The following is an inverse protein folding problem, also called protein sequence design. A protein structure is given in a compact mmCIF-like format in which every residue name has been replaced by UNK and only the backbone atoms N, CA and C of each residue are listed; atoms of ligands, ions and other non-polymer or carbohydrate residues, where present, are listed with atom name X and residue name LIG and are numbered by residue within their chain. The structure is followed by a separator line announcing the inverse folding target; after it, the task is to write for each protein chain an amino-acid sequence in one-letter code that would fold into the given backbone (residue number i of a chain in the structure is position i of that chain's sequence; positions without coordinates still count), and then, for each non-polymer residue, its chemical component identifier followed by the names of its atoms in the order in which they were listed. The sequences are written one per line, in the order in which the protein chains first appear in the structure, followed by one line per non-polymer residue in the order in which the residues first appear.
data_IF_807182297000
#
_entry.id   IF_807182297000
#
_cell.length_a   1.000
_cell.length_b   1.000
_cell.length_c   1.000
_cell.angle_alpha   90.00
_cell.angle_beta   90.00
_cell.angle_gamma   90.00
#
_symmetry.space_group_name_H-M   'P 1'
#
loop_
_entity.id
_entity.type
_entity.pdbx_description
1 polymer ?
#
# COMPACT_ATOMS: atom_id res chain seq x y z
N UNK A 1 -27.12 34.29 -31.97
CA UNK A 1 -27.33 33.17 -31.82
C UNK A 1 -25.58 32.59 -30.80
N UNK A 2 -25.68 32.63 -29.72
CA UNK A 2 -23.89 31.97 -29.15
C UNK A 2 -24.02 30.55 -28.46
N UNK A 3 -23.69 29.65 -28.88
CA UNK A 3 -23.57 28.32 -28.27
C UNK A 3 -22.17 28.27 -27.59
N UNK A 4 -22.92 28.30 -26.28
CA UNK A 4 -22.11 27.93 -25.00
C UNK A 4 -21.75 26.54 -25.20
N UNK A 5 -20.60 26.10 -25.01
CA UNK A 5 -19.65 24.85 -25.34
C UNK A 5 -19.70 24.35 -23.51
N UNK A 6 -20.83 23.40 -22.90
CA UNK A 6 -20.78 22.46 -22.14
C UNK A 6 -19.50 21.93 -22.17
N UNK A 7 -18.60 22.28 -21.41
CA UNK A 7 -17.60 21.96 -21.16
C UNK A 7 -17.94 21.03 -20.07
N UNK A 8 -18.13 19.39 -19.93
CA UNK A 8 -18.07 18.31 -19.24
C UNK A 8 -17.01 18.79 -18.24
N UNK A 9 -17.97 18.76 -17.01
CA UNK A 9 -16.56 19.06 -16.01
C UNK A 9 -16.53 17.63 -15.57
N UNK A 10 -15.23 17.32 -15.91
CA UNK A 10 -14.95 15.82 -15.56
C UNK A 10 -14.95 15.85 -13.94
N UNK A 11 -15.57 14.57 -13.09
CA UNK A 11 -15.45 14.66 -11.88
C UNK A 11 -14.31 14.73 -11.42
N UNK A 12 -13.46 15.61 -10.56
CA UNK A 12 -12.27 16.11 -10.17
C UNK A 12 -11.50 14.31 -9.85
N UNK A 13 -12.24 13.60 -9.52
CA UNK A 13 -11.71 12.28 -9.04
C UNK A 13 -11.12 11.45 -10.12
N UNK A 14 -11.67 11.08 -11.44
CA UNK A 14 -11.68 10.72 -12.53
C UNK A 14 -10.37 10.75 -13.34
N UNK A 15 -9.46 11.77 -13.11
CA UNK A 15 -8.60 11.80 -13.96
C UNK A 15 -7.27 11.68 -12.73
N UNK A 16 -7.20 12.03 -11.28
CA UNK A 16 -6.70 11.67 -10.16
C UNK A 16 -6.16 10.20 -10.57
N UNK A 17 -7.79 9.69 -10.45
CA UNK A 17 -7.77 7.93 -10.28
C UNK A 17 -7.19 7.37 -11.42
N UNK A 18 -7.34 7.66 -12.84
CA UNK A 18 -6.79 7.35 -14.09
C UNK A 18 -4.89 7.53 -13.62
N UNK A 19 -4.31 8.48 -13.36
CA UNK A 19 -2.76 8.85 -13.15
C UNK A 19 -2.63 7.74 -11.87
N UNK A 20 -3.48 7.43 -11.04
CA UNK A 20 -2.92 6.89 -9.34
C UNK A 20 -2.81 4.90 -10.24
N UNK A 21 -3.62 4.41 -11.39
CA UNK A 21 -3.99 3.30 -11.50
C UNK A 21 -2.38 3.37 -12.24
N UNK A 22 -1.96 4.28 -13.36
CA UNK A 22 -1.32 4.13 -14.58
C UNK A 22 0.27 3.77 -13.59
N UNK A 23 0.40 4.85 -12.31
CA UNK A 23 1.38 4.52 -11.52
C UNK A 23 1.81 3.00 -10.59
N UNK A 24 0.58 3.16 -9.92
CA UNK A 24 0.64 1.74 -9.17
C UNK A 24 0.44 0.95 -10.77
N UNK A 25 0.60 0.39 -11.51
CA UNK A 25 0.37 -0.78 -13.06
C UNK A 25 2.09 -0.46 -13.61
N UNK A 26 2.63 0.79 -13.36
CA UNK A 26 3.91 0.87 -13.86
C UNK A 26 5.40 0.44 -12.33
N UNK A 27 4.79 0.80 -11.32
CA UNK A 27 5.34 0.51 -10.14
C UNK A 27 5.46 -1.04 -9.73
N UNK A 28 4.02 -2.13 -9.80
CA UNK A 28 4.37 -3.14 -9.87
C UNK A 28 4.63 -3.91 -11.35
N UNK A 29 5.14 -3.52 -12.04
CA UNK A 29 5.36 -3.83 -13.41
C UNK A 29 7.14 -3.76 -12.85
N UNK A 30 7.46 -2.63 -12.65
CA UNK A 30 8.91 -2.81 -12.40
C UNK A 30 9.49 -3.75 -10.97
N UNK A 31 8.54 -3.37 -10.03
CA UNK A 31 9.24 -4.51 -8.72
C UNK A 31 8.98 -5.80 -9.50
N UNK A 32 8.02 -6.69 -10.38
CA UNK A 32 7.90 -7.90 -10.98
C UNK A 32 8.84 -8.11 -12.19
N UNK A 33 9.52 -6.61 -12.72
CA UNK A 33 11.12 -7.05 -13.24
C UNK A 33 12.11 -7.31 -11.97
N UNK A 34 11.95 -6.15 -11.23
CA UNK A 34 13.77 -6.43 -10.22
C UNK A 34 13.33 -7.64 -9.42
N UNK A 35 12.68 -8.83 -9.35
CA UNK A 35 12.00 -10.15 -8.73
C UNK A 35 12.54 -11.03 -9.34
N UNK A 36 12.52 -10.87 -10.50
CA UNK A 36 12.86 -11.39 -11.82
C UNK A 36 14.46 -11.37 -11.64
N UNK A 37 14.87 -10.24 -12.04
CA UNK A 37 16.29 -9.78 -11.94
C UNK A 37 17.14 -10.24 -10.33
N UNK A 38 16.83 -10.18 -9.34
CA UNK A 38 17.31 -10.63 -8.27
C UNK A 38 17.40 -12.16 -8.18
N UNK A 39 16.24 -13.11 -8.86
CA UNK A 39 16.17 -14.35 -9.08
C UNK A 39 17.00 -15.37 -9.89
N UNK A 40 17.05 -14.37 -10.66
CA UNK A 40 19.51 -15.11 -11.49
C UNK A 40 20.11 -14.70 -10.63
N UNK A 41 20.08 -14.01 -9.93
CA UNK A 41 21.72 -13.94 -9.02
C UNK A 41 21.90 -14.23 -7.46
N UNK A 42 20.79 -14.75 -7.50
CA UNK A 42 20.49 -15.35 -5.84
C UNK A 42 21.05 -16.87 -5.75
N UNK A 43 21.10 -17.66 -4.71
CA UNK A 43 21.53 -18.69 -4.37
C UNK A 43 20.26 -19.74 -4.82
N UNK A 44 20.16 -20.94 -6.06
CA UNK A 44 19.11 -21.51 -6.60
C UNK A 44 17.71 -21.73 -5.50
N UNK A 45 18.12 -21.97 -4.39
CA UNK A 45 17.47 -22.43 -3.62
C UNK A 45 16.23 -21.33 -2.68
N UNK A 46 16.60 -20.37 -3.50
CA UNK A 46 15.58 -19.54 -2.93
C UNK A 46 14.93 -18.35 -4.27
N UNK A 47 14.93 -19.35 -5.68
CA UNK A 47 14.77 -18.48 -6.98
C UNK A 47 12.95 -18.76 -6.82
N UNK A 48 12.20 -20.12 -6.82
CA UNK A 48 11.20 -20.27 -6.54
C UNK A 48 10.62 -18.75 -5.51
N UNK A 49 10.46 -18.47 -4.80
CA UNK A 49 10.34 -17.63 -3.63
C UNK A 49 10.23 -16.40 -3.97
N UNK A 50 11.10 -16.10 -4.21
CA UNK A 50 11.68 -14.54 -4.82
C UNK A 50 10.56 -14.26 -6.19
N UNK A 51 10.88 -14.99 -7.37
CA UNK A 51 9.71 -15.28 -8.19
C UNK A 51 8.23 -14.90 -7.94
N UNK A 52 7.74 -16.28 -6.79
CA UNK A 52 6.46 -15.82 -6.66
C UNK A 52 6.16 -14.33 -5.54
N UNK A 53 7.00 -14.06 -4.85
CA UNK A 53 7.21 -12.79 -4.22
C UNK A 53 6.95 -11.63 -5.43
N UNK A 54 7.46 -11.95 -6.68
CA UNK A 54 6.58 -10.89 -7.62
C UNK A 54 5.95 -11.51 -8.23
N UNK A 55 4.81 -12.39 -7.60
CA UNK A 55 3.47 -12.83 -8.03
C UNK A 55 2.36 -12.36 -7.41
N UNK A 56 3.11 -12.40 -6.06
CA UNK A 56 2.06 -12.55 -4.76
C UNK A 56 2.32 -11.70 -3.82
N UNK A 57 2.07 -10.14 -4.09
CA UNK A 57 1.88 -9.24 -3.80
C UNK A 57 0.85 -8.06 -3.54
N UNK A 58 1.01 -7.01 -2.80
CA UNK A 58 -0.23 -5.64 -2.70
C UNK A 58 0.09 -4.97 -3.00
N UNK A 59 0.03 -4.15 -4.11
CA UNK A 59 0.38 -2.65 -4.67
C UNK A 59 -1.10 -1.52 -4.27
N UNK A 60 -0.47 -0.47 -3.37
CA UNK A 60 -1.57 0.48 -2.73
C UNK A 60 -0.41 1.39 -3.07
N UNK A 61 -1.48 2.32 -3.09
CA UNK A 61 -1.31 4.04 -3.82
C UNK A 61 -1.88 5.15 -3.16
N UNK A 62 -2.02 6.19 -2.90
CA UNK A 62 -2.88 7.33 -2.99
C UNK A 62 -2.60 8.57 -3.59
N UNK A 63 -3.37 9.42 -4.32
CA UNK A 63 -3.24 10.55 -5.21
C UNK A 63 -3.80 12.02 -4.06
N UNK A 64 -3.14 12.89 -3.62
CA UNK A 64 -3.75 13.68 -2.84
C UNK A 64 -4.22 14.77 -3.96
N UNK A 65 -5.61 15.69 -3.42
CA UNK A 65 -5.97 16.20 -4.71
C UNK A 65 -6.61 18.16 -4.38
N UNK A 66 -5.80 18.47 -4.95
CA UNK A 66 -6.21 20.05 -4.90
C UNK A 66 -7.80 20.62 -5.00
N UNK A 67 -8.28 21.84 -4.55
CA UNK A 67 -9.79 22.36 -4.59
C UNK A 67 -10.50 22.19 -6.03
N UNK A 68 -9.22 22.50 -7.40
CA UNK A 68 -9.30 22.44 -8.20
C UNK A 68 -9.50 21.34 -9.22
N UNK A 69 -9.58 20.02 -8.39
CA UNK A 69 -9.43 18.66 -8.85
C UNK A 69 -7.99 18.50 -9.53
N UNK A 70 -6.90 18.94 -9.61
CA UNK A 70 -5.35 18.46 -10.13
C UNK A 70 -4.83 17.64 -8.60
N UNK A 71 -3.91 17.00 -9.54
CA UNK A 71 -3.15 16.49 -8.25
C UNK A 71 -2.26 18.07 -7.18
N UNK A 72 -1.93 17.33 -6.36
CA UNK A 72 -1.32 18.31 -5.39
C UNK A 72 0.13 18.05 -5.82
N UNK A 73 0.98 19.64 -6.11
CA UNK A 73 2.49 19.39 -6.03
C UNK A 73 3.31 19.02 -5.13
N UNK A 74 4.40 18.23 -5.41
CA UNK A 74 5.43 18.13 -4.12
C UNK A 74 6.42 18.75 -4.69
N UNK A 75 7.07 19.73 -4.44
CA UNK A 75 8.57 20.29 -4.75
C UNK A 75 9.55 19.35 -4.34
N UNK A 76 9.43 19.23 -3.49
CA UNK A 76 10.82 17.83 -3.07
C UNK A 76 10.48 16.73 -2.42
N UNK A 77 10.27 15.82 -3.08
CA UNK A 77 9.66 14.18 -2.88
C UNK A 77 10.68 13.91 -2.31
N UNK A 78 11.84 13.79 -2.33
CA UNK A 78 12.98 13.31 -0.94
C UNK A 78 12.66 13.87 0.56
N UNK A 79 12.50 15.51 0.71
CA UNK A 79 12.75 16.14 1.31
C UNK A 79 11.70 15.98 2.53
N UNK A 80 10.15 15.80 1.79
CA UNK A 80 9.09 15.69 2.34
C UNK A 80 8.92 14.16 2.66
N UNK A 81 9.82 13.63 2.19
CA UNK A 81 9.84 11.87 2.47
C UNK A 81 10.76 11.71 3.67
N UNK A 82 11.61 12.44 3.84
CA UNK A 82 12.33 12.51 4.98
C UNK A 82 11.99 12.67 6.75
N UNK A 83 10.69 14.30 6.35
CA UNK A 83 9.62 14.64 7.61
C UNK A 83 8.63 13.71 7.67
N UNK A 84 7.94 13.08 6.75
CA UNK A 84 7.36 12.37 6.93
C UNK A 84 7.28 10.60 7.60
N UNK A 85 8.28 10.30 7.26
CA UNK A 85 9.57 9.00 7.80
C UNK A 85 9.33 9.34 9.06
N UNK A 86 9.80 10.14 9.94
CA UNK A 86 10.41 10.27 11.57
C UNK A 86 8.83 10.42 12.05
N UNK A 87 7.45 10.83 11.40
CA UNK A 87 6.72 10.58 11.86
C UNK A 87 5.59 8.94 12.31
N UNK A 88 5.95 8.71 10.67
CA UNK A 88 5.67 7.52 10.24
C UNK A 88 6.51 6.22 11.36
N UNK A 89 7.51 6.96 11.96
CA UNK A 89 8.18 5.79 13.03
C UNK A 89 7.79 5.47 14.37
N UNK A 90 6.61 6.57 14.49
CA UNK A 90 5.98 6.80 15.72
C UNK A 90 4.70 5.93 15.85
N UNK A 91 4.42 5.43 14.20
CA UNK A 91 2.65 5.48 14.30
C UNK A 91 2.43 4.31 13.34
N UNK A 92 3.56 3.79 12.69
CA UNK A 92 3.58 2.72 11.48
C UNK A 92 4.92 2.13 10.87
N UNK A 93 5.57 1.80 12.26
CA UNK A 93 6.22 1.37 12.23
C UNK A 93 7.03 -0.11 13.52
N UNK A 94 7.30 -1.02 12.58
CA UNK A 94 7.36 -2.32 13.49
C UNK A 94 8.92 -2.64 13.04
N UNK A 95 10.19 -1.62 13.21
CA UNK A 95 11.27 -2.40 12.39
C UNK A 95 11.41 -2.19 11.27
N UNK A 96 10.10 -1.75 10.69
CA UNK A 96 10.31 -1.63 9.38
C UNK A 96 8.52 -0.54 9.00
N UNK A 97 8.76 0.11 7.90
CA UNK A 97 7.57 1.06 7.54
C UNK A 97 7.72 0.95 5.96
N UNK A 98 6.07 1.37 5.81
CA UNK A 98 5.91 1.65 3.94
C UNK A 98 6.51 3.33 4.14
N UNK A 99 7.78 3.29 2.69
CA UNK A 99 8.02 4.43 2.05
C UNK A 99 9.38 5.05 3.32
N UNK A 100 9.84 4.04 3.77
CA UNK A 100 10.93 4.30 4.75
C UNK A 100 12.67 4.60 3.94
N UNK A 101 13.04 5.77 4.00
CA UNK A 101 14.46 6.22 3.16
C UNK A 101 15.12 5.48 4.38
N UNK A 102 16.23 4.85 3.36
CA UNK A 102 17.37 4.34 4.04
C UNK A 102 18.51 4.71 3.87
N UNK A 103 19.45 5.08 4.67
CA UNK A 103 20.73 6.10 4.71
C UNK A 103 21.46 5.55 4.09
N UNK A 104 22.04 4.05 3.88
CA UNK A 104 23.08 3.29 3.43
C UNK A 104 23.03 3.75 1.87
N UNK A 105 24.08 3.87 1.30
CA UNK A 105 24.68 4.49 -0.18
C UNK A 105 23.48 3.54 -1.47
N UNK A 106 23.88 2.71 -0.91
CA UNK A 106 23.66 1.11 -1.80
C UNK A 106 21.61 1.44 -1.76
N UNK A 107 20.86 1.68 -0.86
CA UNK A 107 20.15 1.88 -0.93
C UNK A 107 18.88 2.88 -0.76
N UNK A 108 19.77 4.37 -0.62
CA UNK A 108 19.67 5.42 -0.66
C UNK A 108 18.57 5.53 -1.51
N UNK A 109 17.27 6.07 -1.41
CA UNK A 109 16.33 6.46 -2.41
C UNK A 109 16.86 7.50 -2.85
N UNK A 110 16.84 7.35 -4.88
CA UNK A 110 16.59 7.71 -5.98
C UNK A 110 15.98 8.33 -6.99
N UNK A 111 15.87 9.79 -7.42
CA UNK A 111 15.12 10.35 -8.33
C UNK A 111 15.41 10.27 -9.77
N UNK A 112 14.25 9.71 -10.00
CA UNK A 112 14.05 8.78 -11.50
C UNK A 112 12.86 9.82 -12.16
N UNK A 113 12.99 9.42 -13.84
CA UNK A 113 11.83 10.02 -14.62
C UNK A 113 10.93 8.34 -15.15
N UNK A 114 10.14 8.63 -14.98
CA UNK A 114 8.81 7.62 -15.95
C UNK A 114 8.11 8.24 -17.10
N UNK A 115 7.10 7.74 -17.72
CA UNK A 115 6.18 8.42 -18.22
C UNK A 115 4.64 8.14 -17.83
N UNK A 116 3.91 8.29 -17.39
CA UNK A 116 2.47 8.44 -16.96
C UNK A 116 1.45 9.00 -17.45
N UNK A 117 0.61 7.81 -18.46
CA UNK A 117 -0.12 8.24 -19.39
C UNK A 117 0.04 9.27 -20.19
N UNK A 118 1.16 9.03 -20.71
CA UNK A 118 2.11 9.91 -22.21
C UNK A 118 2.86 11.21 -21.35
N UNK A 119 2.74 11.38 -20.17
CA UNK A 119 3.46 12.71 -19.82
C UNK A 119 4.83 12.01 -18.94
N UNK A 120 6.04 12.51 -18.99
CA UNK A 120 7.32 12.69 -18.15
C UNK A 120 6.99 13.00 -16.97
N UNK A 121 7.18 12.12 -16.04
CA UNK A 121 6.70 12.68 -14.45
C UNK A 121 8.69 11.91 -13.87
N UNK A 122 8.99 12.99 -13.01
CA UNK A 122 9.64 12.83 -11.95
C UNK A 122 9.10 11.93 -10.45
N UNK A 123 9.98 11.08 -9.92
CA UNK A 123 9.67 10.69 -8.90
C UNK A 123 10.93 10.12 -7.93
N UNK A 124 10.89 9.65 -6.57
CA UNK A 124 11.20 9.43 -5.88
C UNK A 124 11.19 7.94 -5.82
N UNK A 125 12.03 7.07 -5.58
CA UNK A 125 11.80 5.53 -5.42
C UNK A 125 12.45 5.25 -4.18
N UNK A 126 12.58 3.99 -3.30
CA UNK A 126 12.97 3.76 -2.90
C UNK A 126 13.38 1.70 -2.91
N UNK A 127 13.95 1.18 -2.21
CA UNK A 127 14.37 -0.37 -1.50
C UNK A 127 13.71 -0.89 -3.52
N UNK A 128 15.10 -0.74 -4.02
CA UNK A 128 15.26 -1.47 -5.52
C UNK A 128 15.30 -2.94 -4.60
N UNK A 129 14.74 -3.57 -5.22
CA UNK A 129 14.63 -5.10 -4.80
C UNK A 129 15.74 -6.12 -5.33
N UNK A 130 16.36 -5.69 -6.15
CA UNK A 130 17.47 -5.75 -6.82
C UNK A 130 18.82 -5.79 -6.24
N UNK A 131 18.71 -4.58 -5.29
CA UNK A 131 19.78 -4.19 -4.12
C UNK A 131 20.18 -4.60 -2.56
N UNK A 132 18.68 -5.86 -2.81
CA UNK A 132 18.35 -6.11 -1.35
C UNK A 132 19.20 -7.90 -1.55
N UNK A 133 20.46 -7.71 -0.37
CA UNK A 133 20.99 -8.79 -0.43
C UNK A 133 20.51 -9.98 0.49
N UNK A 134 19.31 -9.63 1.54
CA UNK A 134 18.79 -10.17 2.50
C UNK A 134 17.11 -11.12 1.97
N UNK A 135 17.11 -11.90 2.34
CA UNK A 135 15.54 -12.63 2.16
C UNK A 135 15.23 -12.72 3.85
N UNK A 136 14.76 -11.60 4.11
CA UNK A 136 13.69 -11.67 5.33
C UNK A 136 13.00 -10.64 5.54
N UNK A 137 11.58 -11.95 5.65
CA UNK A 137 10.22 -11.94 5.59
C UNK A 137 9.69 -11.27 4.87
N UNK A 138 10.05 -9.74 3.51
CA UNK A 138 9.34 -9.45 2.56
C UNK A 138 9.92 -8.56 1.80
N UNK A 139 9.99 -8.58 0.30
CA UNK A 139 9.81 -7.18 -0.37
C UNK A 139 9.49 -6.23 -0.40
N UNK A 140 9.79 -4.91 -0.34
CA UNK A 140 9.00 -4.06 -0.50
C UNK A 140 9.45 -2.97 -1.67
N UNK A 141 8.85 -2.04 -2.16
CA UNK A 141 8.93 -1.16 -3.56
C UNK A 141 8.44 0.01 -3.10
N UNK A 142 8.67 0.93 -3.25
CA UNK A 142 8.14 2.43 -3.35
C UNK A 142 8.47 3.46 -4.36
N UNK A 143 7.13 4.51 -4.84
CA UNK A 143 7.43 5.84 -5.69
C UNK A 143 6.98 7.02 -4.65
N UNK A 144 7.47 7.80 -5.07
CA UNK A 144 6.64 8.89 -4.39
C UNK A 144 7.21 9.69 -6.05
N UNK A 145 5.65 10.09 -6.36
CA UNK A 145 6.12 11.23 -7.78
C UNK A 145 5.93 12.23 -7.13
N UNK A 146 6.40 13.65 -7.99
CA UNK A 146 5.99 14.58 -7.56
C UNK A 146 4.68 15.41 -7.66
N UNK A 147 4.18 14.71 -8.45
CA UNK A 147 2.70 15.41 -8.74
C UNK A 147 1.61 14.15 -7.47
N UNK A 148 1.82 14.29 -6.32
CA UNK A 148 0.91 14.05 -5.15
C UNK A 148 0.36 12.56 -5.36
N UNK A 149 1.02 11.56 -6.10
CA UNK A 149 0.83 10.11 -5.59
C UNK A 149 1.86 9.37 -5.44
N UNK A 150 1.41 8.52 -4.36
CA UNK A 150 2.46 7.58 -3.68
C UNK A 150 1.79 6.36 -4.12
N UNK A 151 2.97 5.08 -4.29
CA UNK A 151 2.71 3.98 -4.24
C UNK A 151 3.54 3.56 -3.80
N UNK A 152 3.16 2.02 -3.21
CA UNK A 152 4.19 1.22 -2.22
C UNK A 152 3.52 -0.56 -2.80
N UNK A 153 4.49 -1.14 -3.21
CA UNK A 153 3.95 -2.60 -3.59
C UNK A 153 5.52 -3.23 -2.72
N UNK A 154 4.65 -4.35 -2.35
CA UNK A 154 5.18 -5.45 -0.90
C UNK A 154 4.55 -6.54 -1.31
N UNK A 155 5.84 -7.53 -1.41
CA UNK A 155 5.25 -9.42 -1.08
C UNK A 155 4.53 -9.40 0.31
N UNK A 156 3.51 -10.21 0.05
CA UNK A 156 3.21 -10.79 0.97
C UNK A 156 4.23 -11.91 2.18
N UNK A 157 4.36 -11.11 3.34
CA UNK A 157 5.04 -11.42 5.01
C UNK A 157 4.75 -12.89 4.94
N UNK A 158 3.68 -13.27 4.87
CA UNK A 158 2.87 -14.31 5.55
C UNK A 158 3.53 -15.94 4.23
N UNK A 159 4.10 -14.89 2.49
CA UNK A 159 4.91 -16.06 2.18
C UNK A 159 5.86 -16.13 2.81
N UNK A 160 6.80 -15.93 3.29
CA UNK A 160 8.51 -15.94 4.17
C UNK A 160 8.02 -17.26 4.97
N UNK A 161 9.00 -18.48 4.63
CA UNK A 161 8.95 -19.56 5.03
C UNK A 161 10.09 -20.02 5.52
N UNK A 162 10.84 -20.76 6.36
CA UNK A 162 11.96 -21.67 6.50
C UNK A 162 11.65 -22.73 4.96
N UNK A 163 13.23 -23.18 5.12
CA UNK A 163 13.54 -24.35 4.38
C UNK A 163 12.70 -25.59 4.83
N UNK A 164 12.04 -26.37 4.07
CA UNK A 164 11.46 -27.14 3.80
C UNK A 164 9.22 -27.01 4.18
N UNK A 165 9.25 -25.40 4.71
CA UNK A 165 7.90 -25.57 5.36
C UNK A 165 6.94 -25.38 3.75
N UNK A 166 6.02 -25.73 4.01
CA UNK A 166 4.99 -25.20 2.59
C UNK A 166 4.58 -24.09 2.76
N UNK A 167 4.70 -23.26 1.58
CA UNK A 167 3.93 -21.81 1.97
C UNK A 167 2.19 -22.04 2.46
N UNK A 168 2.29 -21.44 3.66
CA UNK A 168 0.89 -21.07 3.76
C UNK A 168 0.08 -20.76 3.22
N UNK A 169 -1.31 -20.97 2.83
CA UNK A 169 -2.34 -20.78 2.00
C UNK A 169 -3.02 -18.97 2.88
N UNK A 170 -2.22 -18.71 3.57
CA UNK A 170 -3.40 -17.73 4.30
C UNK A 170 -2.52 -15.95 4.13
N UNK A 171 -3.15 -15.19 4.46
CA UNK A 171 -2.83 -13.77 4.69
C UNK A 171 -3.65 -13.67 6.46
N UNK A 172 -2.53 -13.10 7.22
CA UNK A 172 -3.20 -12.36 8.67
C UNK A 172 -3.51 -11.12 8.30
N UNK A 173 -5.13 -10.83 9.37
CA UNK A 173 -5.43 -9.54 9.06
C UNK A 173 -4.48 -8.84 9.82
N UNK A 174 -3.55 -9.08 11.20
CA UNK A 174 -2.47 -8.04 11.20
C UNK A 174 -1.86 -7.15 9.82
N UNK A 175 -1.19 -8.06 8.87
CA UNK A 175 -0.48 -7.77 7.97
C UNK A 175 -1.30 -7.09 6.91
N UNK A 176 -2.73 -7.42 6.99
CA UNK A 176 -3.22 -6.74 5.64
C UNK A 176 -3.49 -5.28 6.79
N UNK A 177 -3.98 -5.46 7.59
CA UNK A 177 -4.34 -3.79 8.70
C UNK A 177 -2.94 -3.06 8.73
N UNK A 178 -1.92 -3.68 9.11
CA UNK A 178 -0.42 -2.89 8.74
C UNK A 178 -0.37 -2.16 7.24
N UNK A 179 -0.40 -2.74 6.71
CA UNK A 179 -0.22 -2.23 5.16
C UNK A 179 -1.38 -1.38 4.82
N UNK A 180 -2.67 -1.05 5.15
CA UNK A 180 -3.50 -0.19 4.74
C UNK A 180 -3.32 0.80 5.42
N UNK A 181 -3.12 0.52 6.97
CA UNK A 181 -2.50 1.75 8.21
C UNK A 181 -1.34 2.72 7.72
N UNK A 182 -0.18 1.77 7.02
CA UNK A 182 0.77 2.71 6.99
C UNK A 182 0.93 3.37 5.69
N UNK A 183 -0.06 2.70 4.60
CA UNK A 183 -0.44 4.18 3.15
C UNK A 183 -0.97 5.20 4.03
N UNK A 184 -2.31 4.93 4.91
CA UNK A 184 -3.11 6.11 4.84
C UNK A 184 -2.52 6.63 6.13
N UNK A 185 -1.46 6.30 7.06
CA UNK A 185 -0.60 7.05 7.95
C UNK A 185 0.43 8.38 6.74
N UNK A 186 0.80 7.54 6.42
CA UNK A 186 1.62 8.28 5.07
C UNK A 186 1.06 9.44 3.98
N UNK A 187 -0.34 8.97 3.78
CA UNK A 187 -1.40 9.63 3.57
C UNK A 187 -1.23 11.21 3.59
N UNK A 188 -1.94 10.97 5.18
CA UNK A 188 -2.31 11.74 6.38
C UNK A 188 -1.20 13.02 6.66
N UNK A 189 0.53 11.72 6.73
CA UNK A 189 1.23 13.19 7.69
C UNK A 189 1.79 13.97 6.36
N UNK A 190 1.41 13.05 5.07
CA UNK A 190 2.26 14.23 3.89
C UNK A 190 0.96 14.71 3.39
N UNK A 191 -0.14 14.72 3.57
CA UNK A 191 -1.32 15.93 3.44
C UNK A 191 -1.14 17.08 4.31
N UNK A 192 -0.75 16.55 5.70
CA UNK A 192 -0.45 17.84 6.72
C UNK A 192 0.59 18.31 6.76
N UNK A 193 2.14 18.20 5.59
CA UNK A 193 2.69 18.79 4.98
C UNK A 193 2.63 20.05 4.02
N UNK A 194 1.67 19.29 3.34
CA UNK A 194 1.33 20.04 2.10
C UNK A 194 -0.46 20.74 2.12
N UNK A 195 0.13 22.33 1.59
CA UNK A 195 -0.98 23.04 1.55
C UNK A 195 -2.13 22.94 0.34
N UNK A 196 -3.36 22.94 0.32
CA UNK A 196 -4.39 22.93 -0.23
C UNK A 196 -5.13 21.40 -0.77
N UNK A 197 -5.12 20.45 -0.19
CA UNK A 197 -5.29 19.43 -0.21
C UNK A 197 -7.15 19.35 0.07
N UNK A 198 -7.99 18.71 -0.60
CA UNK A 198 -9.18 18.73 -0.27
C UNK A 198 -9.78 17.03 -0.10
N UNK A 199 -8.91 16.38 -1.43
CA UNK A 199 -9.28 14.93 -1.64
C UNK A 199 -8.36 13.78 -1.55
N UNK A 200 -8.59 13.06 -1.36
CA UNK A 200 -7.68 11.66 -1.38
C UNK A 200 -8.18 10.63 -1.89
N UNK A 201 -7.67 9.83 -2.90
CA UNK A 201 -8.39 9.11 -3.94
C UNK A 201 -6.89 7.70 -3.41
N UNK A 202 -7.40 7.16 -2.84
CA UNK A 202 -6.77 5.75 -2.43
C UNK A 202 -7.27 4.15 -3.63
N UNK A 203 -6.06 3.66 -3.81
CA UNK A 203 -6.31 2.71 -4.89
C UNK A 203 -5.50 1.68 -4.18
N UNK A 204 -6.03 0.43 -4.15
CA UNK A 204 -5.70 -0.99 -3.61
C UNK A 204 -5.97 -1.98 -4.65
N UNK A 205 -4.44 -2.77 -4.63
CA UNK A 205 -4.07 -3.64 -5.72
C UNK A 205 -3.25 -5.50 -5.58
N UNK A 206 -4.27 -5.98 -4.53
CA UNK A 206 -3.86 -7.28 -4.57
C UNK A 206 -3.88 -8.14 -5.80
N UNK A 207 -2.80 -9.19 -5.74
CA UNK A 207 -2.69 -10.25 -6.63
C UNK A 207 -1.91 -11.68 -5.60
N UNK A 208 -2.39 -12.65 -6.37
CA UNK A 208 -1.74 -14.02 -6.00
C UNK A 208 -2.82 -14.13 -4.96
N UNK A 209 -3.89 -13.56 -4.80
CA UNK A 209 -5.07 -14.03 -3.74
C UNK A 209 -5.35 -15.84 -3.94
N UNK A 210 -5.53 -16.51 -4.97
CA UNK A 210 -6.22 -17.44 -5.47
C UNK A 210 -5.71 -18.86 -4.87
N UNK A 211 -6.80 -19.60 -4.02
CA UNK A 211 -6.55 -20.30 -2.86
C UNK A 211 -6.02 -20.15 -1.38
N UNK A 212 -6.18 -18.33 -1.62
CA UNK A 212 -5.56 -18.12 0.15
C UNK A 212 -6.96 -18.12 1.49
N UNK A 213 -6.55 -18.29 2.29
CA UNK A 213 -7.51 -18.03 3.64
C UNK A 213 -7.13 -16.72 4.83
N UNK A 214 -8.17 -15.86 5.46
CA UNK A 214 -7.91 -15.50 6.55
C UNK A 214 -7.27 -16.42 7.25
N UNK A 215 -6.57 -16.46 7.99
CA UNK A 215 -6.14 -16.70 9.36
C UNK A 215 -5.26 -15.60 10.12
N UNK A 216 -5.08 -16.12 11.60
CA UNK A 216 -4.57 -15.52 12.57
C UNK A 216 -3.29 -15.87 12.27
N UNK A 217 -3.23 -17.25 12.21
CA UNK A 217 -1.74 -18.41 11.92
C UNK A 217 -1.88 -19.59 11.12
N UNK A 218 -1.01 -20.13 11.20
CA UNK A 218 -1.23 -21.48 10.24
C UNK A 218 -1.94 -22.44 10.82
N UNK A 219 -2.36 -22.16 12.01
CA UNK A 219 -3.25 -23.34 13.09
C UNK A 219 -4.96 -22.64 13.26
N UNK A 220 -4.75 -21.17 13.80
CA UNK A 220 -6.42 -20.97 13.69
C UNK A 220 -6.43 -19.82 12.81
N UNK A 221 -7.79 -20.26 12.22
CA UNK A 221 -8.15 -19.74 10.77
C UNK A 221 -9.05 -18.34 11.62
N UNK A 222 -8.88 -17.47 10.54
CA UNK A 222 -10.36 -16.40 10.84
C UNK A 222 -12.24 -16.63 10.34
N UNK A 223 -11.82 -17.31 8.82
CA UNK A 223 -12.82 -17.79 8.42
C UNK A 223 -12.87 -18.79 8.13
N UNK A 224 -14.08 -19.68 8.75
CA UNK A 224 -13.83 -21.30 8.07
C UNK A 224 -13.98 -21.58 6.77
N UNK A 225 -12.75 -22.29 6.28
CA UNK A 225 -13.09 -23.17 5.11
C UNK A 225 -12.93 -22.48 3.73
N UNK A 226 -13.28 -21.46 3.47
CA UNK A 226 -13.57 -20.91 1.99
C UNK A 226 -11.90 -20.41 1.17
N UNK A 227 -11.32 -20.98 0.14
CA UNK A 227 -10.40 -20.12 -0.53
C UNK A 227 -11.13 -19.30 -1.48
N UNK A 228 -9.75 -18.03 -1.73
CA UNK A 228 -10.56 -16.77 -2.41
C UNK A 228 -10.42 -18.50 -4.18
N UNK A 229 -11.66 -17.62 -5.15
CA UNK A 229 -11.18 -18.10 -6.45
C UNK A 229 -10.73 -17.14 -7.25
N UNK A 230 -10.81 -16.07 -7.00
CA UNK A 230 -9.91 -15.19 -7.66
C UNK A 230 -8.91 -14.34 -7.02
N UNK A 231 -7.59 -14.65 -8.26
CA UNK A 231 -6.33 -14.13 -7.92
C UNK A 231 -6.30 -12.52 -7.90
N UNK A 232 -7.07 -11.93 -8.19
CA UNK A 232 -6.99 -10.56 -8.17
C UNK A 232 -8.10 -10.05 -7.18
N UNK A 233 -7.72 -8.76 -6.45
CA UNK A 233 -8.92 -7.83 -6.25
C UNK A 233 -7.97 -6.26 -5.99
N UNK A 234 -9.16 -5.76 -6.66
CA UNK A 234 -8.63 -3.82 -7.26
C UNK A 234 -9.64 -3.01 -6.51
N UNK A 235 -9.28 -2.09 -5.68
CA UNK A 235 -10.31 -0.64 -5.38
C UNK A 235 -10.07 0.08 -5.56
N UNK A 236 -10.85 1.01 -6.42
CA UNK A 236 -10.93 2.69 -5.77
C UNK A 236 -11.57 3.06 -4.52
N UNK A 237 -11.09 4.05 -3.97
CA UNK A 237 -11.81 4.36 -2.93
C UNK A 237 -11.64 6.15 -2.86
N UNK A 238 -12.75 6.82 -2.58
CA UNK A 238 -12.56 8.49 -2.88
C UNK A 238 -12.99 8.84 -1.84
N UNK A 239 -12.47 9.64 -0.46
CA UNK A 239 -12.97 10.79 0.20
C UNK A 239 -12.41 11.90 0.67
N UNK A 240 -12.90 12.82 1.17
CA UNK A 240 -12.66 14.20 1.44
C UNK A 240 -10.89 14.32 2.59
N UNK A 241 -10.78 14.91 2.24
CA UNK A 241 -9.66 15.13 3.66
C UNK A 241 -9.66 15.47 4.52
N UNK A 242 -11.00 16.51 4.83
CA UNK A 242 -10.78 16.05 6.53
C UNK A 242 -11.60 15.10 7.26
N UNK A 243 -11.99 13.80 5.98
CA UNK A 243 -12.27 12.61 6.59
C UNK A 243 -10.73 11.96 7.13
N UNK A 244 -9.81 11.71 6.38
CA UNK A 244 -8.64 11.45 6.91
C UNK A 244 -7.95 11.60 7.75
N UNK A 245 -7.83 13.69 8.02
CA UNK A 245 -7.12 14.25 8.74
C UNK A 245 -8.03 13.95 10.19
N UNK A 246 -9.39 13.82 10.42
CA UNK A 246 -10.17 14.35 11.66
C UNK A 246 -10.73 13.00 12.24
N UNK A 247 -10.85 11.72 11.11
CA UNK A 247 -11.61 10.36 11.56
C UNK A 247 -10.68 9.29 11.46
N UNK A 248 -9.55 9.13 11.78
CA UNK A 248 -8.39 8.32 11.12
C UNK A 248 -9.33 6.74 10.69
N UNK A 249 -9.57 6.38 12.10
CA UNK A 249 -10.05 4.83 12.22
C UNK A 249 -11.14 4.74 10.91
N UNK A 250 -12.54 5.86 11.17
CA UNK A 250 -13.40 5.72 10.11
C UNK A 250 -12.59 5.36 8.36
N UNK A 251 -11.51 6.25 8.17
CA UNK A 251 -11.08 6.28 6.62
C UNK A 251 -10.90 4.71 6.52
N UNK A 252 -9.79 4.23 7.82
CA UNK A 252 -8.89 3.05 7.82
C UNK A 252 -10.18 1.65 7.37
N UNK A 253 -11.07 1.74 8.39
CA UNK A 253 -12.61 1.01 8.46
C UNK A 253 -13.37 1.25 6.68
N UNK A 254 -13.21 2.52 6.35
CA UNK A 254 -13.72 2.72 5.00
C UNK A 254 -12.58 1.66 3.84
N UNK A 255 -11.49 2.31 4.05
CA UNK A 255 -10.53 1.29 3.33
C UNK A 255 -10.58 -0.05 3.14
N UNK A 256 -10.28 -0.63 4.64
CA UNK A 256 -9.78 -2.16 4.53
C UNK A 256 -11.14 -2.94 4.32
N UNK A 257 -12.34 -2.55 4.88
CA UNK A 257 -13.80 -2.96 4.73
C UNK A 257 -14.04 -3.68 3.22
N UNK A 258 -13.78 -3.24 2.24
CA UNK A 258 -13.79 -3.87 0.86
C UNK A 258 -13.22 -5.33 0.79
N UNK A 259 -11.74 -5.00 1.00
CA UNK A 259 -11.06 -6.14 1.08
C UNK A 259 -11.80 -7.22 2.02
N UNK A 260 -11.45 -7.05 3.43
CA UNK A 260 -11.88 -8.14 4.16
C UNK A 260 -12.90 -8.62 3.75
N UNK A 261 -13.85 -8.34 3.39
CA UNK A 261 -15.25 -8.48 2.75
C UNK A 261 -14.87 -9.75 1.72
N UNK A 262 -13.96 -9.96 1.48
CA UNK A 262 -13.48 -10.77 0.17
C UNK A 262 -13.73 -12.31 1.11
N UNK A 263 -13.45 -11.90 2.01
CA UNK A 263 -13.13 -13.53 3.30
C UNK A 263 -14.60 -13.68 4.24
N UNK A 264 -15.63 -12.55 4.25
CA UNK A 264 -16.83 -12.89 4.74
C UNK A 264 -17.26 -14.13 4.47
N UNK A 265 -17.69 -14.50 5.45
CA UNK A 265 -18.47 -16.10 5.07
C UNK A 265 -19.60 -16.09 6.26
N UNK A 266 -20.36 -16.26 5.48
CA UNK A 266 -22.04 -16.11 6.14
C UNK A 266 -22.19 -17.14 7.40
N UNK A 267 -21.89 -16.81 8.66
CA UNK A 267 -22.55 -16.99 10.13
C UNK A 267 -21.07 -17.36 10.83
N UNK A 268 -19.76 -16.91 10.22
CA UNK A 268 -18.40 -17.38 10.76
C UNK A 268 -17.86 -15.88 11.25
N UNK A 269 -17.53 -15.41 10.18
CA UNK A 269 -16.74 -14.20 9.92
C UNK A 269 -17.48 -12.71 9.33
N UNK A 270 -17.97 -11.71 9.91
CA UNK A 270 -18.19 -10.66 9.57
C UNK A 270 -17.54 -9.50 9.42
N UNK A 271 -16.66 -8.80 8.91
CA UNK A 271 -15.88 -7.95 8.90
C UNK A 271 -16.63 -6.66 8.86
N UNK A 272 -18.17 -6.29 8.74
CA UNK A 272 -18.25 -5.50 9.19
C UNK A 272 -18.84 -5.08 10.83
N UNK A 273 -19.20 -6.32 11.36
CA UNK A 273 -18.95 -6.36 12.93
C UNK A 273 -17.49 -6.76 13.63
N UNK A 274 -16.74 -7.14 13.03
CA UNK A 274 -15.55 -7.64 13.44
C UNK A 274 -14.55 -6.36 13.50
N UNK A 275 -14.54 -5.58 12.26
CA UNK A 275 -13.46 -4.38 12.19
C UNK A 275 -14.00 -3.32 12.98
N UNK A 276 -13.37 -3.44 14.56
CA UNK A 276 -13.65 -2.19 15.65
C UNK A 276 -12.29 -1.67 15.90
N UNK A 277 -12.50 -0.63 16.66
CA UNK A 277 -10.83 0.39 16.73
C UNK A 277 -10.24 -0.76 17.61
N UNK A 278 -10.90 -1.44 18.59
CA UNK A 278 -9.85 -2.08 20.12
C UNK A 278 -9.77 -3.97 18.95
N UNK A 279 -10.29 -3.96 17.74
CA UNK A 279 -10.06 -5.32 17.25
C UNK A 279 -8.30 -5.03 16.44
N UNK A 280 -8.63 -3.61 15.70
CA UNK A 280 -7.27 -2.93 14.89
C UNK A 280 -6.25 -2.70 16.11
N UNK A 281 -6.04 -2.29 17.16
CA UNK A 281 -5.04 -1.78 18.20
C UNK A 281 -4.78 -3.26 19.02
N UNK A 282 -5.61 -4.53 18.75
CA UNK A 282 -5.37 -5.82 19.04
C UNK A 282 -4.68 -6.34 18.29
N UNK A 283 -4.79 -6.45 16.98
CA UNK A 283 -3.92 -6.66 15.64
C UNK A 283 -2.29 -6.34 15.86
N UNK A 284 -2.57 -4.65 16.06
CA UNK A 284 -1.57 -4.29 15.78
C UNK A 284 -0.03 -4.29 17.44
N UNK A 285 -0.67 -4.86 18.40
CA UNK A 285 -0.23 -5.23 19.19
C UNK A 285 0.74 -6.62 19.42
N UNK A 286 -0.31 -7.61 18.21
CA UNK A 286 0.51 -8.51 17.91
C UNK A 286 1.89 -8.38 17.93
N UNK A 287 2.22 -7.42 16.97
CA UNK A 287 3.36 -6.82 16.29
C UNK A 287 4.96 -6.91 17.71
N UNK A 288 4.46 -6.59 18.52
CA UNK A 288 5.06 -6.68 19.59
C UNK A 288 5.87 -5.47 19.62
N UNK A 289 5.74 -4.28 19.02
CA UNK A 289 5.81 -3.27 18.95
C UNK A 289 5.07 -1.69 18.84
N UNK A 290 5.44 -0.91 20.23
CA UNK A 290 4.90 0.07 20.47
C UNK A 290 4.60 1.02 19.28
N UNK A 291 5.21 1.29 18.25
CA UNK A 291 5.11 1.84 17.09
C UNK A 291 4.38 1.75 16.15
N UNK A 292 3.51 0.58 16.51
CA UNK A 292 2.48 0.47 15.30
C UNK A 292 0.90 1.10 15.91
N UNK A 293 0.66 1.74 16.07
CA UNK A 293 -0.70 2.45 16.41
C UNK A 293 -1.77 3.35 15.67
N UNK A 294 -2.67 3.79 15.84
CA UNK A 294 -3.58 4.52 14.85
C UNK A 294 -3.38 5.88 15.02
N UNK A 295 -3.24 6.75 14.06
CA UNK A 295 -2.86 8.13 14.38
C UNK A 295 -4.30 8.59 15.01
N UNK A 296 -4.07 9.80 16.38
CA UNK A 296 -5.43 10.16 16.79
C UNK A 296 -5.80 11.36 16.17
N UNK A 297 -7.70 11.13 16.60
CA UNK A 297 -8.01 12.01 16.04
C UNK A 297 -7.55 13.69 16.73
N UNK A 298 -7.82 14.38 15.40
CA UNK A 298 -7.78 15.92 16.25
C UNK A 298 -8.55 17.02 16.41
#
# INVERSE_FOLDING_TARGET
MLRQSLVRQSKPGEQAIGLLRAALDDTAQDFTAQTRLLAENVDPKYRDDILRAGTNYSSLGYALVGGDGTLIEIPNARALNERVAIEMHRYANYGWGSFLPLNVPERAPQVRTSTLAGEEVTYLEGMRVENTSLISSAFDYWRIYERGICVSVESYRDDWRREGDAAPPHLTPMWILITIHSLLAHARLAGQELLGVTQVVIRMDWHGLKGRMLAWDHFRHVAGGGTLADDHFAKNIVFDWALLRDNYFETLRRVALPFLQVFGNAGWFNPDDWLTREAVEREFSRTGANTVKLLEDD
#
